data_IF_372729575025
#
_entry.id   IF_372729575025
#
_cell.length_a   1.000
_cell.length_b   1.000
_cell.length_c   1.000
_cell.angle_alpha   90.00
_cell.angle_beta   90.00
_cell.angle_gamma   90.00
#
_symmetry.space_group_name_H-M   'P 1'
#
loop_
_entity.id
_entity.type
_entity.pdbx_description
1 polymer ?
#
# COMPACT_ATOMS: atom_id res chain seq x y z
N UNK A 1 -18.76 -2.38 17.14
CA UNK A 1 -19.21 -0.96 16.83
C UNK A 1 -19.47 -0.21 17.09
N UNK A 2 -19.48 -0.36 19.51
CA UNK A 2 -19.87 0.40 19.98
C UNK A 2 -18.97 1.40 20.47
N UNK A 3 -17.51 1.26 20.16
CA UNK A 3 -16.48 2.50 20.08
C UNK A 3 -16.77 3.57 18.54
N UNK A 4 -17.40 3.25 17.54
CA UNK A 4 -17.50 4.21 16.59
C UNK A 4 -18.93 5.06 16.96
N UNK A 5 -19.77 4.59 17.64
CA UNK A 5 -20.95 5.56 18.13
C UNK A 5 -20.30 6.18 19.71
N UNK A 6 -20.04 6.32 19.96
CA UNK A 6 -19.37 6.81 21.18
C UNK A 6 -18.22 7.70 20.93
N UNK A 7 -16.94 7.69 20.12
CA UNK A 7 -16.37 8.48 19.06
C UNK A 7 -15.97 7.97 17.97
N UNK A 8 -16.19 8.70 17.24
CA UNK A 8 -16.21 8.51 15.69
C UNK A 8 -14.77 9.26 15.08
N UNK A 9 -13.96 9.91 15.98
CA UNK A 9 -12.53 9.81 15.91
C UNK A 9 -11.42 9.16 15.54
N UNK A 10 -11.18 8.76 14.33
CA UNK A 10 -10.17 7.50 13.94
C UNK A 10 -9.25 7.38 13.34
N UNK A 11 -8.05 6.51 13.62
CA UNK A 11 -6.47 6.77 12.90
C UNK A 11 -7.00 5.46 11.73
N UNK A 12 -6.75 5.55 10.58
CA UNK A 12 -6.49 4.69 9.39
C UNK A 12 -5.54 4.38 8.73
N UNK A 13 -4.87 3.44 8.33
CA UNK A 13 -3.59 3.45 7.75
C UNK A 13 -3.85 2.16 6.52
N UNK A 14 -3.17 2.75 5.40
CA UNK A 14 -3.39 2.25 4.48
C UNK A 14 -1.80 1.85 3.56
N UNK A 15 -0.98 1.12 4.16
CA UNK A 15 0.08 0.77 3.59
C UNK A 15 0.54 -0.40 2.72
N UNK A 16 1.45 -0.36 2.19
CA UNK A 16 1.82 -1.36 0.93
C UNK A 16 3.53 -1.56 1.20
N UNK A 17 4.37 -2.74 1.63
CA UNK A 17 5.20 -3.18 1.36
C UNK A 17 5.51 -3.49 -0.02
N UNK A 18 6.71 -2.51 -0.39
CA UNK A 18 7.31 -2.58 -1.64
C UNK A 18 8.47 -3.75 -1.72
N UNK A 19 9.30 -3.85 -1.18
CA UNK A 19 10.43 -4.81 -1.27
C UNK A 19 10.88 -5.28 0.25
N UNK A 20 11.23 -6.18 1.06
CA UNK A 20 11.86 -6.62 1.97
C UNK A 20 13.53 -6.78 2.20
N UNK A 21 14.25 -5.98 2.29
CA UNK A 21 15.50 -5.85 2.24
C UNK A 21 16.25 -7.24 3.58
N UNK A 22 16.89 -8.40 3.01
CA UNK A 22 17.36 -9.03 3.95
C UNK A 22 18.85 -8.39 4.81
N UNK A 23 18.96 -8.77 5.88
CA UNK A 23 20.37 -8.11 6.62
C UNK A 23 21.51 -8.21 5.45
N UNK A 24 21.76 -9.83 4.90
CA UNK A 24 22.95 -9.88 4.21
C UNK A 24 22.88 -8.86 3.17
N UNK A 25 22.03 -7.88 2.61
CA UNK A 25 22.57 -6.86 2.33
C UNK A 25 23.15 -5.57 2.37
N UNK A 26 23.64 -5.62 3.80
CA UNK A 26 24.28 -4.60 4.48
C UNK A 26 25.43 -5.35 5.09
N UNK A 27 25.21 -6.29 6.25
CA UNK A 27 26.05 -7.35 6.66
C UNK A 27 25.34 -8.62 6.73
N UNK A 28 26.04 -9.90 6.38
CA UNK A 28 25.11 -11.14 6.84
C UNK A 28 25.23 -11.70 8.29
N UNK A 29 26.35 -10.96 8.82
CA UNK A 29 26.32 -10.94 10.72
C UNK A 29 25.74 -10.28 11.88
N UNK A 30 24.92 -9.61 10.94
CA UNK A 30 23.99 -8.72 11.81
C UNK A 30 22.63 -8.75 11.45
N UNK A 31 21.49 -9.84 12.03
CA UNK A 31 20.37 -9.80 11.48
C UNK A 31 19.18 -8.37 11.59
N UNK A 32 19.98 -7.69 13.03
CA UNK A 32 18.96 -6.36 13.02
C UNK A 32 19.39 -5.33 11.89
N UNK A 33 19.99 -5.66 10.78
CA UNK A 33 20.03 -4.90 9.44
C UNK A 33 19.05 -5.31 8.24
N UNK A 34 17.88 -5.96 8.86
CA UNK A 34 16.91 -6.54 8.06
C UNK A 34 16.16 -5.31 7.96
N UNK A 35 15.04 -5.15 6.74
CA UNK A 35 14.31 -3.98 6.69
C UNK A 35 13.56 -3.95 5.96
N UNK A 36 12.58 -3.15 5.32
CA UNK A 36 11.39 -3.39 4.95
C UNK A 36 11.54 -1.83 3.77
N UNK A 37 11.22 -1.85 2.74
CA UNK A 37 10.72 -0.35 2.29
C UNK A 37 9.41 -0.34 1.95
N UNK A 38 8.59 0.83 2.05
CA UNK A 38 7.34 0.57 2.02
C UNK A 38 6.55 2.29 1.74
N UNK A 39 5.63 2.24 1.26
CA UNK A 39 5.12 3.76 1.20
C UNK A 39 3.67 2.98 1.72
N UNK A 40 3.06 4.37 2.47
CA UNK A 40 1.56 4.33 3.45
C UNK A 40 1.17 5.70 3.23
N UNK A 41 -0.10 5.52 3.52
CA UNK A 41 -0.84 6.92 3.96
C UNK A 41 -2.06 6.51 5.34
N UNK A 42 -1.38 7.61 6.26
CA UNK A 42 -2.32 7.75 7.69
C UNK A 42 -2.92 9.01 7.52
N UNK A 43 -4.11 8.30 7.74
CA UNK A 43 -5.54 9.28 7.71
C UNK A 43 -6.13 9.20 9.04
N UNK A 44 -6.06 11.05 9.32
CA UNK A 44 -7.26 11.28 10.91
C UNK A 44 -8.62 11.76 10.09
N UNK A 45 -9.28 11.23 10.61
CA UNK A 45 -11.03 11.11 10.13
C UNK A 45 -11.84 10.85 11.20
N UNK A 46 -13.30 10.94 11.09
CA UNK A 46 -14.14 10.39 11.55
C UNK A 46 -14.88 9.26 10.80
N UNK A 47 -15.06 8.27 11.48
CA UNK A 47 -15.80 6.61 11.04
C UNK A 47 -17.48 7.32 11.37
N UNK A 48 -18.08 6.53 10.29
CA UNK A 48 -19.43 6.69 10.62
C UNK A 48 -20.31 4.92 9.93
N UNK A 49 -21.06 4.71 10.52
CA UNK A 49 -21.52 3.36 10.13
C UNK A 49 -22.24 3.24 9.06
N UNK A 50 -22.20 2.61 8.28
CA UNK A 50 -23.31 2.98 6.41
C UNK A 50 -24.64 2.83 6.78
N UNK A 51 -25.63 3.33 6.91
CA UNK A 51 -26.78 2.57 7.22
C UNK A 51 -27.55 2.65 5.62
N UNK A 52 -27.03 3.16 4.55
CA UNK A 52 -27.90 3.50 3.19
C UNK A 52 -27.49 2.14 2.37
N UNK A 53 -28.21 1.44 2.28
CA UNK A 53 -28.04 0.12 1.63
C UNK A 53 -27.56 0.31 0.04
N UNK A 54 -27.93 1.44 -0.79
CA UNK A 54 -27.26 1.80 -2.56
C UNK A 54 -25.81 2.36 -1.59
N UNK A 55 -24.97 2.72 -0.59
CA UNK A 55 -23.43 2.60 -0.47
C UNK A 55 -22.98 1.23 0.11
N UNK A 56 -23.80 0.51 1.04
CA UNK A 56 -23.19 -0.45 1.47
C UNK A 56 -22.95 -1.56 -0.27
N UNK A 57 -23.89 -1.36 -1.08
CA UNK A 57 -23.76 -2.11 -2.34
C UNK A 57 -22.35 -1.76 -2.92
N UNK A 58 -22.26 -0.48 -2.82
CA UNK A 58 -21.35 0.44 -3.79
C UNK A 58 -20.09 0.00 -3.09
N UNK A 59 -19.54 -0.08 -1.50
CA UNK A 59 -18.48 -0.63 -1.16
C UNK A 59 -18.73 -1.46 -1.45
N UNK A 60 -19.29 -2.90 -1.28
CA UNK A 60 -19.21 -4.34 -1.46
C UNK A 60 -19.20 -4.75 -2.90
N UNK A 61 -19.55 -4.47 -3.78
CA UNK A 61 -19.22 -4.30 -4.96
C UNK A 61 -17.65 -3.62 -5.23
N UNK A 62 -17.16 -3.14 -5.21
CA UNK A 62 -15.91 -2.33 -5.11
C UNK A 62 -15.00 -3.52 -4.48
N UNK A 63 -15.25 -3.69 -3.58
CA UNK A 63 -14.18 -4.98 -2.51
C UNK A 63 -14.19 -6.14 -3.82
N UNK A 64 -15.71 -6.71 -4.07
CA UNK A 64 -15.69 -7.79 -4.98
C UNK A 64 -14.79 -7.72 -6.49
N UNK A 65 -14.88 -6.28 -6.89
CA UNK A 65 -14.04 -5.84 -8.48
C UNK A 65 -12.53 -5.71 -8.06
N UNK A 66 -12.35 -5.50 -6.15
CA UNK A 66 -10.64 -5.60 -6.44
C UNK A 66 -9.96 -6.87 -6.05
N UNK A 67 -10.82 -7.86 -5.20
CA UNK A 67 -10.57 -9.21 -4.79
C UNK A 67 -10.53 -10.58 -6.08
N UNK A 68 -11.96 -10.08 -6.54
CA UNK A 68 -12.37 -11.12 -8.06
C UNK A 68 -12.41 -10.21 -9.14
N UNK A 69 -11.56 -9.42 -9.89
CA UNK A 69 -11.03 -8.84 -11.22
C UNK A 69 -12.48 -9.61 -12.58
N UNK A 70 -11.90 -10.73 -12.53
CA UNK A 70 -12.10 -11.50 -13.28
C UNK A 70 -13.92 -12.20 -13.18
N UNK A 71 -14.38 -11.53 -12.35
CA UNK A 71 -15.65 -11.32 -11.98
C UNK A 71 -16.22 -12.94 -11.63
N UNK A 72 -17.62 -13.46 -12.96
CA UNK A 72 -17.93 -14.99 -12.76
C UNK A 72 -18.62 -14.89 -11.35
N UNK A 73 -19.45 -13.98 -10.74
CA UNK A 73 -20.40 -13.36 -9.77
C UNK A 73 -21.51 -12.38 -10.49
N UNK A 74 -22.29 -12.57 -9.41
CA UNK A 74 -23.82 -11.68 -9.85
C UNK A 74 -23.63 -10.47 -8.86
N UNK A 75 -23.30 -9.59 -9.11
CA UNK A 75 -23.17 -7.95 -8.50
C UNK A 75 -24.45 -7.81 -7.29
N UNK A 76 -23.90 -7.40 -5.93
CA UNK A 76 -24.79 -7.14 -4.84
C UNK A 76 -25.87 -6.03 -5.05
N UNK A 77 -27.23 -6.16 -5.01
CA UNK A 77 -28.42 -5.64 -4.95
C UNK A 77 -28.72 -4.50 -3.97
N UNK A 78 -29.76 -3.89 -4.06
CA UNK A 78 -30.50 -3.43 -2.33
C UNK A 78 -30.96 -4.15 -1.81
N UNK A 79 -31.44 -5.19 -2.60
CA UNK A 79 -32.83 -6.11 -2.41
C UNK A 79 -32.36 -7.30 -1.60
N UNK A 80 -30.76 -8.09 -1.73
CA UNK A 80 -30.18 -8.77 -0.62
C UNK A 80 -30.34 -8.49 0.81
N UNK A 81 -30.70 -9.75 1.37
CA UNK A 81 -30.95 -9.59 2.66
C UNK A 81 -29.29 -9.43 3.26
N UNK A 82 -28.54 -10.33 2.49
CA UNK A 82 -26.70 -10.19 3.58
C UNK A 82 -26.35 -8.59 3.48
N UNK A 83 -26.74 -7.54 3.24
CA UNK A 83 -26.95 -6.17 3.69
C UNK A 83 -27.03 -6.27 5.15
N UNK A 84 -28.23 -6.89 5.35
CA UNK A 84 -28.39 -6.65 7.29
C UNK A 84 -27.31 -6.97 8.14
N UNK A 85 -26.55 -8.05 7.10
CA UNK A 85 -25.86 -8.76 8.00
C UNK A 85 -24.41 -8.15 8.45
N UNK A 86 -24.18 -6.75 6.90
CA UNK A 86 -22.81 -6.31 6.51
C UNK A 86 -22.73 -5.27 7.57
N UNK A 87 -22.04 -4.96 8.70
CA UNK A 87 -21.54 -3.51 8.59
C UNK A 87 -20.10 -3.03 8.08
N UNK A 88 -20.73 -1.65 6.97
CA UNK A 88 -20.01 -0.40 6.37
C UNK A 88 -19.66 0.23 6.94
N UNK A 89 -18.43 0.55 7.31
CA UNK A 89 -17.91 1.58 7.99
C UNK A 89 -17.10 2.23 6.84
N UNK A 90 -17.60 4.07 6.72
CA UNK A 90 -17.38 5.03 6.04
C UNK A 90 -16.19 5.87 7.24
N UNK A 91 -14.98 6.49 6.52
CA UNK A 91 -13.94 7.06 7.06
C UNK A 91 -13.96 8.38 6.41
N UNK A 92 -14.49 9.13 6.99
CA UNK A 92 -14.17 10.38 6.34
C UNK A 92 -13.05 11.26 6.25
N UNK A 93 -12.27 11.37 5.66
CA UNK A 93 -10.43 11.94 6.11
C UNK A 93 -10.92 13.47 5.99
N UNK A 94 -10.15 13.80 7.46
CA UNK A 94 -9.71 15.34 7.28
C UNK A 94 -8.65 15.50 7.40
N UNK A 95 -7.00 15.05 8.10
CA UNK A 95 -6.02 14.96 7.61
C UNK A 95 -5.71 13.84 7.01
N UNK A 96 -4.69 13.82 5.73
CA UNK A 96 -3.56 13.12 5.14
C UNK A 96 -2.39 13.00 5.10
N UNK A 97 -1.83 11.88 5.70
CA UNK A 97 -0.18 11.84 5.77
C UNK A 97 0.57 11.16 4.96
N UNK A 98 1.25 11.08 3.49
CA UNK A 98 1.92 10.18 3.11
C UNK A 98 3.21 10.04 3.95
N UNK A 99 4.02 8.90 3.82
CA UNK A 99 5.47 8.03 4.29
C UNK A 99 5.62 7.07 3.59
N UNK A 100 6.99 7.37 3.32
CA UNK A 100 7.43 6.24 2.19
C UNK A 100 8.89 6.08 3.04
N UNK A 101 9.00 5.36 2.53
CA UNK A 101 10.65 4.61 2.74
C UNK A 101 11.35 3.78 1.78
N UNK A 102 11.83 4.57 0.84
CA UNK A 102 12.44 4.19 -0.57
C UNK A 102 13.87 4.07 -0.67
N UNK A 103 14.89 4.33 0.20
CA UNK A 103 16.14 4.90 0.24
C UNK A 103 16.47 6.19 0.24
N UNK A 104 15.48 7.39 0.18
CA UNK A 104 15.62 8.83 0.46
C UNK A 104 16.68 9.30 0.88
N UNK A 105 17.36 8.72 2.23
CA UNK A 105 18.14 9.25 2.80
C UNK A 105 19.59 8.73 2.80
N UNK A 106 19.52 7.86 1.42
CA UNK A 106 21.07 6.99 1.31
C UNK A 106 21.97 8.05 -0.14
N UNK A 107 23.08 8.23 0.15
CA UNK A 107 23.54 8.54 -1.11
C UNK A 107 23.17 7.63 -2.08
N UNK A 108 23.48 8.21 -3.50
CA UNK A 108 23.61 7.96 -4.83
C UNK A 108 23.86 6.05 -4.67
N UNK A 109 25.48 6.22 -4.59
CA UNK A 109 25.84 5.21 -4.30
C UNK A 109 25.56 3.68 -3.56
N UNK A 110 25.09 4.00 -2.58
CA UNK A 110 24.21 3.19 -1.52
C UNK A 110 22.75 2.93 -2.12
N UNK A 111 22.57 3.88 -2.73
CA UNK A 111 20.76 3.58 -3.54
C UNK A 111 21.03 2.65 -4.60
N UNK A 112 22.11 2.86 -5.33
CA UNK A 112 22.46 1.78 -6.32
C UNK A 112 22.83 0.55 -6.33
N UNK A 113 23.66 0.61 -5.08
CA UNK A 113 24.17 -0.82 -4.53
C UNK A 113 23.15 -1.73 -3.96
N UNK A 114 21.65 -1.02 -3.53
CA UNK A 114 21.04 -1.31 -2.94
C UNK A 114 19.90 -2.09 -3.93
N UNK A 115 19.49 -0.79 -4.51
CA UNK A 115 18.61 -1.28 -6.42
C UNK A 115 19.68 -2.57 -6.89
N UNK A 116 20.49 -2.94 -7.34
CA UNK A 116 21.14 -3.63 -7.28
C UNK A 116 21.02 -5.17 -7.13
N UNK A 117 21.11 -4.97 -5.43
CA UNK A 117 20.76 -6.34 -4.97
C UNK A 117 19.77 -6.47 -4.91
N UNK A 118 18.01 -5.93 -4.22
CA UNK A 118 16.88 -6.22 -5.16
C UNK A 118 16.83 -6.24 -6.92
N UNK A 119 17.55 -6.05 -7.70
CA UNK A 119 17.19 -6.79 -9.03
C UNK A 119 17.83 -8.40 -9.08
N UNK A 120 19.23 -8.77 -8.05
CA UNK A 120 19.51 -9.54 -8.15
C UNK A 120 18.68 -10.90 -7.27
N UNK A 121 17.84 -10.50 -6.28
CA UNK A 121 16.98 -11.21 -5.55
C UNK A 121 15.60 -11.54 -6.35
N UNK A 122 15.30 -10.64 -7.58
CA UNK A 122 14.55 -11.03 -8.40
C UNK A 122 12.59 -11.62 -7.79
N UNK A 123 12.92 -10.79 -7.11
CA UNK A 123 11.23 -10.60 -6.34
C UNK A 123 9.98 -9.95 -6.91
N UNK A 124 8.82 -10.60 -6.70
CA UNK A 124 7.71 -10.35 -7.54
C UNK A 124 7.52 -8.80 -7.63
N UNK A 125 7.96 -7.82 -6.72
CA UNK A 125 7.93 -6.50 -6.30
C UNK A 125 9.19 -5.47 -6.82
N UNK A 126 10.13 -6.19 -7.10
CA UNK A 126 11.33 -5.71 -7.83
C UNK A 126 11.28 -4.54 -8.56
N UNK A 127 11.11 -4.98 -9.72
CA UNK A 127 11.01 -4.26 -10.99
C UNK A 127 9.92 -3.10 -10.31
N UNK A 128 8.86 -3.03 -9.93
CA UNK A 128 8.05 -2.26 -9.03
C UNK A 128 8.70 -0.75 -8.51
N UNK A 129 9.28 -2.07 -7.50
CA UNK A 129 9.69 -0.89 -5.86
C UNK A 129 11.22 -0.53 -6.51
N UNK A 130 11.62 -0.70 -8.19
CA UNK A 130 13.17 0.04 -8.37
C UNK A 130 12.36 0.87 -9.23
N UNK A 131 11.59 1.21 -10.08
CA UNK A 131 10.60 2.47 -10.38
C UNK A 131 10.55 3.30 -9.39
N UNK A 132 9.80 2.84 -7.89
CA UNK A 132 9.41 3.71 -7.35
C UNK A 132 10.46 4.17 -6.62
N UNK A 133 11.86 3.78 -6.56
CA UNK A 133 13.17 4.18 -5.86
C UNK A 133 13.64 5.49 -6.75
N UNK A 134 12.83 5.67 -7.99
CA UNK A 134 13.49 6.49 -8.67
C UNK A 134 14.77 5.60 -10.08
N UNK A 135 14.81 4.27 -10.04
CA UNK A 135 15.42 3.31 -11.05
C UNK A 135 14.56 2.74 -12.99
N UNK A 136 15.31 3.11 -13.90
CA UNK A 136 15.27 2.61 -14.99
C UNK A 136 15.97 1.98 -15.72
N UNK A 137 15.20 0.73 -16.14
CA UNK A 137 16.57 -0.51 -17.17
C UNK A 137 16.34 0.07 -18.13
N UNK A 138 17.57 -0.04 -18.76
CA UNK A 138 17.58 0.52 -20.32
C UNK A 138 19.36 -0.21 -20.60
N UNK A 139 18.84 -0.84 -22.13
CA UNK A 139 19.66 -1.64 -22.32
C UNK A 139 20.65 -2.61 -21.37
N UNK A 140 19.61 -3.40 -20.43
CA UNK A 140 20.11 -4.38 -19.49
C UNK A 140 20.88 -3.63 -18.13
N UNK A 141 20.91 -2.33 -18.13
CA UNK A 141 21.84 -1.36 -16.84
C UNK A 141 20.40 -0.59 -16.40
N UNK A 142 21.06 -0.71 -14.91
CA UNK A 142 20.15 0.09 -14.24
C UNK A 142 20.51 1.44 -13.87
N UNK A 143 19.48 2.66 -14.33
CA UNK A 143 19.89 3.45 -14.51
C UNK A 143 19.04 4.53 -13.29
N UNK A 144 19.95 5.36 -12.77
CA UNK A 144 19.10 6.72 -11.36
C UNK A 144 18.61 7.44 -12.27
N UNK A 145 17.32 7.77 -12.13
CA UNK A 145 16.62 8.99 -12.71
C UNK A 145 17.00 10.36 -11.90
N UNK A 146 16.91 11.17 -13.07
CA UNK A 146 17.60 12.95 -12.40
C UNK A 146 16.58 13.31 -11.59
N UNK A 147 16.29 14.56 -11.11
CA UNK A 147 15.44 15.15 -9.96
C UNK A 147 14.54 15.63 -10.98
N UNK A 148 15.28 16.00 -12.27
CA UNK A 148 14.20 16.56 -13.35
C UNK A 148 13.20 15.76 -14.11
N UNK A 149 13.23 14.49 -13.74
CA UNK A 149 12.68 13.48 -14.66
C UNK A 149 11.28 12.63 -13.88
N UNK A 150 10.91 13.89 -12.69
CA UNK A 150 9.96 13.23 -11.86
C UNK A 150 8.14 14.45 -12.34
#
# INVERSE_FOLDING_TARGET
MDNIKRNTKVGFEVDRNLEFLPSYFFDPNDASLADTLYVSVVIKGEAEIVGNRKEKVLALNGLMKKYQPEGNYEPMNENMEVLEAVAVIKVIPKEMNGKYKIGQNMTNQEKTKLAENILKKNSKTALETLEIMGFTIENEKLILKTDEEW
#
